data_IF_474625042007
#
_entry.id   IF_474625042007
#
_cell.length_a   1.000
_cell.length_b   1.000
_cell.length_c   1.000
_cell.angle_alpha   90.00
_cell.angle_beta   90.00
_cell.angle_gamma   90.00
#
_symmetry.space_group_name_H-M   'P 1'
#
loop_
_entity.id
_entity.type
_entity.pdbx_description
1 polymer ?
#
# COMPACT_ATOMS: atom_id res chain seq x y z
N UNK A 1 1.91 -14.47 23.64
CA UNK A 1 0.83 -13.02 22.45
C UNK A 1 -0.41 -12.63 23.35
N UNK A 2 -1.03 -11.72 23.56
CA UNK A 2 -2.56 -11.45 23.92
C UNK A 2 -2.03 -10.36 25.08
N UNK A 3 -1.09 -9.76 25.12
CA UNK A 3 -0.67 -8.54 26.27
C UNK A 3 -0.86 -7.51 26.13
N UNK A 4 -0.20 -6.21 26.45
CA UNK A 4 0.09 -4.97 26.05
C UNK A 4 0.80 -4.23 24.99
N UNK A 5 1.74 -5.12 24.89
CA UNK A 5 2.58 -4.63 23.71
C UNK A 5 2.26 -4.77 22.47
N UNK A 6 2.45 -3.93 21.66
CA UNK A 6 2.13 -4.27 20.16
C UNK A 6 3.09 -4.54 19.51
N UNK A 7 2.72 -5.92 18.53
CA UNK A 7 3.77 -6.63 17.56
C UNK A 7 3.12 -6.56 16.24
N UNK A 8 4.32 -6.03 15.31
CA UNK A 8 3.83 -6.36 13.98
C UNK A 8 4.63 -7.55 13.52
N UNK A 9 3.80 -7.71 12.15
CA UNK A 9 4.60 -8.83 11.28
C UNK A 9 4.78 -8.20 10.14
N UNK A 10 6.13 -8.83 9.27
CA UNK A 10 5.82 -8.86 7.68
C UNK A 10 4.58 -8.34 6.97
N UNK A 11 3.43 -9.23 7.19
CA UNK A 11 1.86 -8.61 6.51
C UNK A 11 1.84 -7.07 6.72
N UNK A 12 2.18 -6.85 7.66
CA UNK A 12 1.95 -5.50 8.33
C UNK A 12 2.73 -4.24 7.97
N UNK A 13 3.95 -4.39 7.68
CA UNK A 13 4.73 -3.69 7.01
C UNK A 13 4.55 -3.72 5.52
N UNK A 14 4.07 -4.86 5.00
CA UNK A 14 3.63 -5.36 3.42
C UNK A 14 2.36 -3.78 2.64
N UNK A 15 1.13 -4.09 4.02
CA UNK A 15 0.04 -3.41 4.22
C UNK A 15 -0.04 -1.64 3.91
N UNK A 16 1.22 -1.42 4.78
CA UNK A 16 1.41 -0.20 5.20
C UNK A 16 1.58 0.95 3.74
N UNK A 17 0.96 2.23 3.94
CA UNK A 17 1.29 3.00 3.10
C UNK A 17 2.61 3.58 3.42
N UNK A 18 2.56 4.62 4.08
CA UNK A 18 4.49 4.85 4.15
C UNK A 18 4.62 4.25 5.75
N UNK A 19 3.28 4.35 6.32
CA UNK A 19 3.09 4.39 8.20
C UNK A 19 2.15 3.17 8.49
N UNK A 20 2.85 2.54 9.54
CA UNK A 20 2.36 1.42 9.74
C UNK A 20 1.39 2.21 10.59
N UNK A 21 0.22 2.08 10.89
CA UNK A 21 -0.95 3.17 11.57
C UNK A 21 -1.73 1.90 12.73
N UNK A 22 -2.03 0.10 12.75
CA UNK A 22 -3.00 -0.75 12.94
C UNK A 22 -1.60 -2.22 13.41
N UNK A 23 -1.71 -2.32 14.54
CA UNK A 23 -1.31 -4.26 14.58
C UNK A 23 -2.40 -5.63 15.03
N UNK A 24 -2.26 -5.95 14.49
CA UNK A 24 -3.27 -7.63 14.71
C UNK A 24 -2.57 -8.32 15.92
N UNK A 25 -1.51 -8.03 16.30
CA UNK A 25 -1.26 -8.71 17.21
C UNK A 25 -0.57 -7.91 18.29
N UNK A 26 -0.47 -9.05 19.62
CA UNK A 26 0.20 -8.13 20.69
C UNK A 26 1.09 -9.01 21.71
N UNK A 27 2.36 -8.92 22.38
CA UNK A 27 2.90 -9.82 23.03
C UNK A 27 2.48 -9.61 24.73
N UNK A 28 2.17 -10.53 25.39
CA UNK A 28 2.44 -10.87 26.78
C UNK A 28 3.62 -10.04 27.36
N UNK A 29 3.90 -9.72 28.90
CA UNK A 29 5.08 -9.51 28.89
C UNK A 29 6.36 -10.26 28.75
N UNK A 30 6.11 -11.61 28.89
CA UNK A 30 6.81 -13.04 28.70
C UNK A 30 7.34 -12.77 27.54
N UNK A 31 6.54 -12.76 26.13
CA UNK A 31 6.89 -12.41 25.00
C UNK A 31 7.90 -11.21 25.04
N UNK A 32 7.33 -9.79 25.95
CA UNK A 32 8.06 -8.62 25.48
C UNK A 32 9.70 -9.31 26.17
N UNK A 33 9.70 -10.08 26.94
CA UNK A 33 11.22 -10.31 27.68
C UNK A 33 12.15 -10.99 26.50
N UNK A 34 11.71 -11.85 25.38
CA UNK A 34 12.44 -12.09 24.66
C UNK A 34 12.19 -11.75 23.39
N UNK A 35 11.61 -10.30 22.98
CA UNK A 35 11.90 -9.21 21.87
C UNK A 35 12.50 -7.97 22.77
N UNK A 36 12.38 -7.09 21.37
CA UNK A 36 12.54 -5.64 21.68
C UNK A 36 12.13 -4.77 21.39
N UNK A 37 11.42 -3.37 22.12
CA UNK A 37 10.72 -2.41 21.87
C UNK A 37 11.48 -1.61 20.92
N UNK A 38 10.92 -1.11 19.75
CA UNK A 38 11.21 -0.07 18.54
C UNK A 38 10.50 1.40 18.71
N UNK A 39 10.99 2.37 18.78
CA UNK A 39 10.30 3.24 18.78
C UNK A 39 9.73 3.57 17.87
N UNK A 40 8.50 4.70 17.48
CA UNK A 40 8.05 5.33 16.46
C UNK A 40 9.33 6.18 15.94
N UNK A 41 8.69 6.49 14.51
CA UNK A 41 9.97 7.06 13.79
C UNK A 41 11.04 6.05 13.37
N UNK A 42 10.97 4.63 13.60
CA UNK A 42 11.61 3.49 13.47
C UNK A 42 10.94 2.98 12.14
N UNK A 43 12.38 2.47 10.59
CA UNK A 43 12.16 2.26 9.52
C UNK A 43 12.05 1.30 9.55
N UNK A 44 11.26 0.20 9.28
CA UNK A 44 11.13 -1.29 9.07
C UNK A 44 10.92 -1.63 7.89
N UNK A 45 11.77 -3.05 7.56
CA UNK A 45 12.31 -3.52 6.36
C UNK A 45 11.83 -5.27 6.17
N UNK A 46 11.12 -5.04 5.72
CA UNK A 46 11.17 -7.11 5.98
C UNK A 46 12.38 -7.26 4.53
N UNK A 47 12.93 -8.53 5.56
CA UNK A 47 13.79 -9.72 4.85
C UNK A 47 13.83 -10.99 4.68
N UNK A 48 12.35 -11.47 5.13
CA UNK A 48 11.50 -12.76 4.47
C UNK A 48 10.34 -12.69 4.42
N UNK A 49 9.33 -13.42 3.49
CA UNK A 49 8.38 -13.65 2.90
C UNK A 49 8.42 -12.24 1.58
N UNK A 50 7.86 -11.08 2.10
CA UNK A 50 7.48 -10.42 1.60
C UNK A 50 9.28 -9.21 1.37
N UNK A 51 9.82 -9.56 0.30
CA UNK A 51 11.59 -8.88 0.54
C UNK A 51 11.30 -7.33 0.46
N UNK A 52 12.32 -6.33 0.75
CA UNK A 52 12.11 -5.58 0.79
C UNK A 52 11.03 -4.30 1.03
N UNK A 53 9.80 -4.75 1.38
CA UNK A 53 8.74 -4.06 1.82
C UNK A 53 9.06 -3.04 2.99
N UNK A 54 8.80 -1.78 2.97
CA UNK A 54 9.55 -0.52 4.15
C UNK A 54 8.72 0.18 4.55
N UNK A 55 8.44 0.32 6.07
CA UNK A 55 7.33 0.91 6.20
C UNK A 55 8.03 1.91 7.46
N UNK A 56 6.97 2.79 8.28
CA UNK A 56 7.61 3.68 9.28
C UNK A 56 7.02 3.54 10.49
N UNK A 57 7.03 2.72 11.71
CA UNK A 57 6.49 2.56 12.56
C UNK A 57 6.01 4.34 13.23
N UNK A 58 4.33 3.95 13.34
CA UNK A 58 3.57 5.51 13.89
C UNK A 58 4.06 5.25 15.44
N UNK A 59 3.95 4.14 15.95
CA UNK A 59 3.99 4.10 17.44
C UNK A 59 4.72 3.12 17.89
N UNK A 60 4.92 2.93 19.29
CA UNK A 60 6.03 1.94 19.94
C UNK A 60 5.76 0.28 19.48
N UNK A 61 6.52 -0.54 18.68
CA UNK A 61 6.28 -2.22 19.34
C UNK A 61 7.44 -2.70 18.65
N UNK A 62 6.99 -4.26 18.97
CA UNK A 62 8.03 -5.01 18.74
C UNK A 62 7.58 -5.51 17.26
N UNK A 63 8.47 -6.77 17.01
CA UNK A 63 8.52 -6.91 15.65
C UNK A 63 9.50 -8.48 15.61
N UNK A 64 9.27 -9.90 14.70
CA UNK A 64 9.85 -10.66 14.62
C UNK A 64 11.37 -10.58 14.05
N UNK A 65 12.14 -11.19 14.10
CA UNK A 65 13.42 -11.41 13.10
C UNK A 65 13.57 -11.08 11.46
N UNK A 66 12.46 -11.84 10.62
CA UNK A 66 12.06 -11.42 9.68
C UNK A 66 11.98 -9.98 9.31
N UNK A 67 11.98 -8.96 10.57
CA UNK A 67 11.93 -7.97 10.35
C UNK A 67 12.77 -6.80 11.03
N UNK A 68 13.93 -6.18 10.08
CA UNK A 68 14.76 -5.47 10.28
C UNK A 68 14.32 -3.66 10.56
N UNK A 69 14.53 -3.31 11.40
CA UNK A 69 14.70 -1.91 12.43
C UNK A 69 15.76 -1.21 12.23
N UNK A 70 15.48 -0.02 11.39
CA UNK A 70 16.58 1.00 11.09
C UNK A 70 15.80 2.23 11.80
N UNK A 71 16.87 2.47 12.75
CA UNK A 71 16.60 3.90 13.85
C UNK A 71 17.16 4.65 13.05
N UNK A 72 16.19 6.19 12.53
CA UNK A 72 17.05 7.12 11.86
C UNK A 72 18.05 7.55 13.13
N UNK A 73 19.05 8.44 12.40
CA UNK A 73 20.02 9.21 13.22
C UNK A 73 20.21 11.02 13.19
N UNK A 74 20.88 11.74 13.48
CA UNK A 74 20.96 12.85 13.80
C UNK A 74 21.29 13.58 11.82
N UNK A 75 21.54 12.10 10.88
CA UNK A 75 22.08 12.61 9.84
C UNK A 75 21.13 12.33 8.57
N UNK A 76 19.63 11.50 8.93
CA UNK A 76 18.86 11.05 8.29
C UNK A 76 17.36 11.05 8.69
N UNK A 77 16.13 11.11 8.15
CA UNK A 77 15.17 11.65 7.79
C UNK A 77 14.12 9.99 7.77
N UNK A 78 13.48 9.32 8.74
CA UNK A 78 13.07 8.30 7.89
C UNK A 78 12.42 8.01 7.00
N UNK A 79 11.47 9.24 6.86
CA UNK A 79 10.66 9.38 5.45
C UNK A 79 11.79 9.67 4.18
N UNK A 80 12.64 10.05 4.58
CA UNK A 80 13.67 9.85 3.20
C UNK A 80 13.95 8.61 2.76
N UNK A 81 14.82 8.22 3.73
CA UNK A 81 15.05 6.43 3.56
C UNK A 81 13.88 5.61 3.28
N UNK A 82 12.97 5.64 3.64
CA UNK A 82 11.92 5.22 3.47
C UNK A 82 11.71 5.07 1.60
N UNK A 83 11.78 6.32 1.20
CA UNK A 83 11.59 6.30 -0.18
C UNK A 83 13.07 5.90 -0.94
N UNK A 84 13.98 6.34 -0.54
CA UNK A 84 15.36 5.94 -1.02
C UNK A 84 15.70 4.29 -0.89
N UNK A 85 14.94 3.28 0.04
CA UNK A 85 14.59 2.08 0.32
C UNK A 85 12.94 1.09 -0.64
N UNK A 86 12.83 2.08 -0.86
CA UNK A 86 11.43 1.69 -1.64
C UNK A 86 11.45 1.71 -3.39
N UNK A 87 12.62 2.81 -3.66
CA UNK A 87 13.20 2.44 -4.85
C UNK A 87 14.28 1.46 -5.54
N UNK A 88 14.86 0.46 -4.13
CA UNK A 88 16.01 -0.29 -4.12
C UNK A 88 15.32 -1.61 -3.86
N UNK A 89 13.43 -2.11 -3.43
CA UNK A 89 13.10 -3.00 -3.31
C UNK A 89 13.13 -3.87 -4.28
N UNK A 90 12.75 -4.24 -5.41
CA UNK A 90 13.26 -4.69 -6.68
C UNK A 90 14.76 -5.21 -6.81
N UNK A 91 15.66 -4.12 -6.61
CA UNK A 91 16.70 -5.19 -6.36
C UNK A 91 17.17 -5.81 -5.48
N UNK A 92 17.09 -5.81 -4.35
CA UNK A 92 17.06 -6.06 -3.43
C UNK A 92 16.07 -7.67 -3.49
N UNK A 93 14.97 -7.77 -4.17
CA UNK A 93 14.28 -9.10 -4.75
C UNK A 93 15.21 -9.59 -5.57
N UNK A 94 15.82 -9.26 -6.49
CA UNK A 94 16.01 -9.96 -7.54
C UNK A 94 17.80 -10.18 -6.88
N UNK A 95 18.05 -9.75 -6.29
CA UNK A 95 19.47 -10.10 -5.47
C UNK A 95 19.54 -11.05 -4.58
N UNK A 96 18.46 -11.51 -4.20
CA UNK A 96 17.62 -12.38 -3.11
C UNK A 96 18.20 -14.11 -3.27
N UNK A 97 18.97 -14.68 -2.77
CA UNK A 97 18.95 -15.99 -2.98
C UNK A 97 17.79 -16.61 -3.42
N UNK A 98 18.04 -17.59 -4.98
CA UNK A 98 16.81 -18.54 -5.55
C UNK A 98 16.56 -19.75 -4.52
N UNK A 99 16.00 -19.70 -3.20
CA UNK A 99 16.35 -20.85 -2.12
C UNK A 99 14.80 -20.68 -2.21
N UNK A 100 14.03 -22.06 -1.35
CA UNK A 100 12.69 -22.47 -1.53
C UNK A 100 12.01 -21.73 -0.31
N UNK A 101 12.73 -20.26 0.29
CA UNK A 101 12.08 -19.19 0.93
C UNK A 101 12.99 -18.42 0.29
N UNK A 102 12.82 -17.17 -0.73
CA UNK A 102 13.98 -16.38 -0.60
C UNK A 102 13.72 -15.16 0.66
N UNK A 103 15.27 -15.28 1.18
CA UNK A 103 15.31 -14.24 2.40
C UNK A 103 16.33 -13.58 1.49
N UNK A 104 16.66 -12.06 2.49
CA UNK A 104 18.01 -11.64 2.63
C UNK A 104 18.26 -11.48 3.78
N UNK A 105 19.63 -11.34 4.40
CA UNK A 105 20.34 -10.87 5.32
C UNK A 105 20.84 -9.62 5.58
N UNK A 106 21.16 -9.39 6.60
CA UNK A 106 21.41 -7.92 7.51
C UNK A 106 23.03 -7.64 6.35
N UNK A 107 23.83 -8.81 5.97
CA UNK A 107 24.69 -8.73 5.23
C UNK A 107 24.44 -7.83 3.84
N UNK A 108 23.70 -8.26 3.25
CA UNK A 108 23.02 -7.70 1.67
C UNK A 108 22.45 -6.35 2.13
N UNK A 109 21.70 -5.76 3.20
CA UNK A 109 21.04 -4.33 3.81
C UNK A 109 22.22 -3.56 3.96
N UNK A 110 23.38 -4.50 4.57
CA UNK A 110 24.75 -3.72 5.08
C UNK A 110 25.81 -2.96 3.64
N UNK A 111 25.74 -3.89 2.41
CA UNK A 111 26.21 -3.39 1.21
C UNK A 111 25.41 -2.66 0.48
N UNK A 112 24.15 -2.17 0.84
CA UNK A 112 23.41 -1.03 0.26
C UNK A 112 24.22 0.27 0.28
N UNK A 113 24.33 0.94 -0.40
CA UNK A 113 25.44 2.14 -0.84
C UNK A 113 24.13 3.18 -1.01
N UNK A 114 24.26 4.06 0.02
CA UNK A 114 22.94 5.49 -0.65
C UNK A 114 23.44 6.29 -0.09
N UNK A 115 23.69 7.91 -1.52
CA UNK A 115 24.15 8.83 -1.57
C UNK A 115 23.11 9.68 -0.40
N UNK A 116 23.58 10.26 0.80
CA UNK A 116 22.57 10.68 2.01
C UNK A 116 23.19 12.14 1.83
N UNK A 117 22.15 13.21 1.25
CA UNK A 117 22.54 14.62 1.02
C UNK A 117 22.23 15.00 2.67
N UNK A 118 22.38 16.67 2.83
CA UNK A 118 22.65 17.25 4.44
C UNK A 118 20.79 17.26 4.69
N UNK A 119 20.49 17.24 5.85
CA UNK A 119 18.88 16.47 6.57
C UNK A 119 18.45 17.98 5.94
N UNK A 120 18.55 19.73 5.32
CA UNK A 120 17.72 20.49 4.96
C UNK A 120 17.35 20.10 3.41
N UNK A 121 18.44 18.96 2.74
CA UNK A 121 17.66 19.20 1.22
C UNK A 121 17.03 17.47 1.62
N UNK A 122 17.07 16.82 2.35
CA UNK A 122 16.42 15.29 2.65
C UNK A 122 14.79 16.14 2.79
N UNK A 123 14.38 16.89 3.86
CA UNK A 123 13.33 17.76 4.29
C UNK A 123 12.42 17.88 2.85
N UNK A 124 13.43 18.76 1.84
CA UNK A 124 13.05 19.28 0.92
C UNK A 124 12.56 18.11 -0.15
N UNK A 125 13.28 17.25 -0.41
CA UNK A 125 13.06 16.13 -1.60
C UNK A 125 11.59 15.76 -0.88
N UNK A 126 11.90 15.26 0.77
CA UNK A 126 10.34 14.61 1.19
C UNK A 126 9.21 15.15 0.96
N UNK A 127 9.43 16.98 0.73
CA UNK A 127 7.98 17.53 0.79
C UNK A 127 7.68 17.45 -0.86
N UNK A 128 9.19 17.89 -1.88
CA UNK A 128 8.56 17.47 -3.10
C UNK A 128 7.61 16.13 -3.47
N UNK A 129 8.22 15.07 -2.50
CA UNK A 129 7.75 13.90 -3.10
C UNK A 129 6.67 13.56 -2.42
N UNK A 130 6.31 13.92 -1.87
CA UNK A 130 4.81 14.05 -1.03
C UNK A 130 3.94 14.57 -1.35
N UNK A 131 3.92 16.17 -2.24
CA UNK A 131 3.41 16.60 -2.56
C UNK A 131 3.10 16.20 -3.90
N UNK A 132 3.72 16.00 -4.82
CA UNK A 132 3.73 14.98 -6.06
C UNK A 132 3.20 13.33 -6.08
N UNK A 133 2.89 12.90 -5.49
CA UNK A 133 2.53 11.02 -4.74
C UNK A 133 0.97 11.48 -4.36
N UNK A 134 1.12 12.75 -3.58
CA UNK A 134 -0.70 13.25 -3.25
C UNK A 134 -1.13 13.62 -4.29
N UNK A 135 -0.66 14.27 -5.18
CA UNK A 135 -1.39 14.52 -6.73
C UNK A 135 -1.68 13.72 -7.14
N UNK A 136 -0.85 12.22 -7.43
CA UNK A 136 -0.75 11.64 -8.46
C UNK A 136 -2.01 10.45 -7.60
N UNK A 137 -2.03 10.36 -6.57
CA UNK A 137 -2.99 9.26 -6.06
C UNK A 137 -4.40 10.37 -6.00
N UNK A 138 -4.56 11.19 -6.16
CA UNK A 138 -5.58 12.23 -6.15
C UNK A 138 -6.05 12.03 -7.42
N UNK A 139 -5.46 11.99 -8.78
CA UNK A 139 -5.51 12.16 -10.07
C UNK A 139 -6.08 10.46 -10.60
N UNK A 140 -5.77 9.68 -9.60
CA UNK A 140 -5.91 8.02 -9.65
C UNK A 140 -7.40 7.73 -9.54
N UNK A 141 -7.58 8.42 -8.15
CA UNK A 141 -9.29 8.37 -7.46
C UNK A 141 -10.03 9.33 -8.28
N UNK A 142 -9.94 9.93 -9.10
CA UNK A 142 -10.61 10.77 -10.07
C UNK A 142 -10.64 9.87 -11.47
N UNK A 143 -9.73 10.02 -11.93
CA UNK A 143 -10.34 8.51 -12.87
C UNK A 143 -10.62 7.16 -12.74
N UNK A 144 -10.53 6.85 -11.38
CA UNK A 144 -11.58 5.48 -10.65
C UNK A 144 -12.88 6.15 -10.95
N UNK A 145 -13.19 7.05 -10.23
CA UNK A 145 -14.60 7.63 -10.15
C UNK A 145 -15.35 7.94 -11.23
N UNK A 146 -14.71 8.10 -12.42
CA UNK A 146 -15.42 8.52 -13.80
C UNK A 146 -15.47 7.19 -14.21
N UNK A 147 -14.86 6.14 -13.98
CA UNK A 147 -15.06 4.80 -14.66
C UNK A 147 -16.07 4.27 -13.95
N UNK A 148 -16.26 4.17 -12.80
CA UNK A 148 -17.70 4.08 -11.78
C UNK A 148 -18.82 4.93 -12.74
N UNK A 149 -18.50 5.67 -12.59
CA UNK A 149 -19.81 6.59 -13.70
C UNK A 149 -20.44 6.43 -14.90
N UNK A 150 -19.14 6.12 -15.54
CA UNK A 150 -19.72 5.56 -17.13
C UNK A 150 -20.32 4.08 -16.77
N UNK A 151 -19.91 3.53 -15.63
CA UNK A 151 -21.01 2.18 -15.65
C UNK A 151 -21.84 2.22 -14.88
N UNK A 152 -22.27 3.55 -14.46
CA UNK A 152 -23.99 3.49 -14.09
C UNK A 152 -24.34 4.45 -14.87
N UNK A 153 -23.65 5.00 -15.98
CA UNK A 153 -24.42 5.40 -17.40
C UNK A 153 -25.06 4.23 -18.23
N UNK A 154 -24.07 3.10 -18.21
CA UNK A 154 -24.02 2.43 -19.51
C UNK A 154 -25.60 1.37 -18.62
N UNK A 155 -25.98 1.26 -17.14
CA UNK A 155 -26.87 0.85 -16.96
C UNK A 155 -27.87 1.09 -16.98
N UNK A 156 -27.64 2.54 -16.81
CA UNK A 156 -28.92 3.86 -17.04
C UNK A 156 -29.48 3.92 -18.56
N UNK A 157 -28.71 3.87 -19.01
CA UNK A 157 -29.15 3.83 -21.21
C UNK A 157 -29.52 2.49 -21.21
N UNK A 158 -29.01 1.30 -21.02
CA UNK A 158 -29.91 -0.35 -20.57
C UNK A 158 -31.12 -0.05 -20.17
N UNK A 159 -31.47 0.60 -19.10
CA UNK A 159 -32.78 -0.04 -18.36
C UNK A 159 -33.33 1.24 -19.19
N UNK A 160 -33.03 2.06 -19.50
CA UNK A 160 -34.33 3.60 -20.47
C UNK A 160 -34.54 2.75 -21.81
N UNK A 161 -33.80 1.70 -22.31
CA UNK A 161 -33.53 1.15 -23.60
C UNK A 161 -34.18 0.49 -23.65
N UNK A 162 -35.05 -0.61 -22.50
CA UNK A 162 -35.58 -1.64 -21.78
C UNK A 162 -37.24 -1.12 -21.90
N UNK A 163 -37.14 0.10 -21.21
CA UNK A 163 -38.74 0.63 -21.44
C UNK A 163 -38.79 1.67 -22.21
N UNK A 164 -38.47 1.42 -23.47
CA UNK A 164 -38.70 2.22 -24.61
C UNK A 164 -38.77 3.65 -24.31
N UNK A 165 -37.69 4.45 -23.48
CA UNK A 165 -37.49 5.42 -23.37
C UNK A 165 -36.36 6.40 -24.33
N UNK A 166 -35.53 5.44 -25.11
CA UNK A 166 -34.63 6.09 -26.01
C UNK A 166 -35.25 6.86 -27.29
N UNK A 167 -35.85 6.88 -27.23
CA UNK A 167 -37.33 8.01 -28.31
C UNK A 167 -36.88 7.16 -29.53
N UNK A 168 -36.56 5.91 -29.87
CA UNK A 168 -36.49 5.47 -30.98
C UNK A 168 -38.03 4.78 -31.70
N UNK A 169 -38.92 5.23 -30.60
CA UNK A 169 -40.06 5.02 -31.08
C UNK A 169 -40.70 5.74 -32.14
N UNK A 170 -40.89 4.90 -33.47
CA UNK A 170 -41.89 5.23 -34.58
C UNK A 170 -42.67 5.15 -34.28
N UNK A 171 -43.89 6.56 -34.59
CA UNK A 171 -44.86 6.18 -34.60
C UNK A 171 -45.77 5.79 -35.16
N UNK A 172 -45.67 4.53 -36.51
CA UNK A 172 -45.86 4.01 -36.80
C UNK A 172 -45.78 2.34 -36.75
N UNK A 173 -44.61 2.30 -35.60
CA UNK A 173 -43.96 0.91 -35.40
C UNK A 173 -45.33 0.29 -34.74
N UNK A 174 -45.59 -0.74 -34.51
CA UNK A 174 -46.56 -1.57 -34.13
C UNK A 174 -46.15 -2.18 -32.36
N UNK A 175 -46.64 -1.25 -31.51
CA UNK A 175 -46.29 -1.14 -30.01
C UNK A 175 -45.88 -2.79 -29.64
N UNK A 176 -44.39 -3.06 -28.90
CA UNK A 176 -44.24 -4.50 -28.40
C UNK A 176 -45.43 -5.61 -27.86
N UNK A 177 -46.86 -4.28 -26.87
CA UNK A 177 -47.57 -5.05 -26.46
C UNK A 177 -48.79 -5.79 -27.64
N UNK A 178 -48.99 -5.70 -28.77
CA UNK A 178 -49.10 -6.24 -29.64
C UNK A 178 -48.42 -7.66 -30.30
N UNK A 179 -47.20 -7.42 -30.36
CA UNK A 179 -46.32 -7.85 -31.19
C UNK A 179 -45.99 -8.96 -30.04
N UNK A 180 -46.03 -9.07 -28.71
CA UNK A 180 -46.42 -10.11 -27.58
C UNK A 180 -47.24 -11.01 -27.55
N UNK A 181 -48.88 -10.18 -27.82
CA UNK A 181 -50.11 -11.01 -28.00
C UNK A 181 -50.08 -11.83 -29.35
N UNK A 182 -49.39 -11.34 -30.27
CA UNK A 182 -49.67 -12.16 -31.72
C UNK A 182 -48.39 -13.92 -31.01
N UNK A 183 -48.35 -13.62 -30.40
CA UNK A 183 -46.68 -14.54 -30.29
C UNK A 183 -47.30 -15.47 -29.00
N UNK A 184 -48.53 -15.65 -28.43
CA UNK A 184 -48.85 -16.45 -27.91
C UNK A 184 -50.40 -17.23 -28.21
#
# INVERSE_FOLDING_TARGET
FGGPYPFIQTGDVASANVYIMEHHQTLSEFGMEQSRMFSAGTLCITIAANIGDVAILSYDCCFPDSVVGFSPNSRSISKFIYYMMSILQKELEDNAPATAQKNINLKILNAVEMNIPPVTEQTEIVRILDDLLAKEQQAKEVAEGVLEQIDLIKKSVLARAFRGELGTNDPSEESVIKLLERSF
#
